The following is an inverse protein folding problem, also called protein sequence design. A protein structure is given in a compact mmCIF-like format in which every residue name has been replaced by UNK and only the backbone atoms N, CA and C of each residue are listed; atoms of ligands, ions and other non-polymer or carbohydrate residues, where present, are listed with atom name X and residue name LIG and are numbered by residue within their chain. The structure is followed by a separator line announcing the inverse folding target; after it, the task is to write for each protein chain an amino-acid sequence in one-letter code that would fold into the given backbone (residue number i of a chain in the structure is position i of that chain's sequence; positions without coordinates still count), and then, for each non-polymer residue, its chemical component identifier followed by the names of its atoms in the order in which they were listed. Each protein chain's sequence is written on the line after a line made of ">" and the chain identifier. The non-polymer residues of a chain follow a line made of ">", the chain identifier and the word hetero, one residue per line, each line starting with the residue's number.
data_IF_628757154445
#
_entry.id   IF_628757154445
#
_cell.length_a   1.000
_cell.length_b   1.000
_cell.length_c   1.000
_cell.angle_alpha   90.00
_cell.angle_beta   90.00
_cell.angle_gamma   90.00
#
_symmetry.space_group_name_H-M   'P 1'
#
loop_
_entity.id
_entity.type
_entity.pdbx_description
1 polymer ?
#
# COMPACT_ATOMS: atom_id res chain seq x y z
N UNK A 1 19.71 10.97 7.08
CA UNK A 1 19.71 9.39 6.77
C UNK A 1 18.97 8.81 7.97
N UNK A 2 20.32 8.83 8.73
CA UNK A 2 19.55 8.40 10.30
C UNK A 2 18.59 9.18 10.97
N UNK A 3 18.84 10.19 11.38
CA UNK A 3 17.96 11.01 12.40
C UNK A 3 16.41 10.87 11.43
N UNK A 4 16.51 10.51 10.23
CA UNK A 4 14.77 10.79 9.86
C UNK A 4 14.62 9.54 9.79
N UNK A 5 15.47 8.28 9.69
CA UNK A 5 14.93 6.87 9.91
C UNK A 5 14.41 7.13 11.49
N UNK A 6 14.85 7.28 11.94
CA UNK A 6 14.45 7.44 13.48
C UNK A 6 13.23 8.14 14.08
N UNK A 7 13.09 9.31 13.25
CA UNK A 7 11.98 10.18 13.00
C UNK A 7 10.36 9.47 12.21
N UNK A 8 10.63 8.62 11.54
CA UNK A 8 9.52 8.24 10.64
C UNK A 8 9.72 7.03 11.48
N UNK A 9 10.67 6.21 11.96
CA UNK A 9 10.21 4.78 12.89
C UNK A 9 9.58 4.95 14.70
N UNK A 10 9.44 6.51 15.23
CA UNK A 10 8.75 7.24 16.06
C UNK A 10 7.32 7.51 15.69
N UNK A 11 7.12 7.49 14.74
CA UNK A 11 5.94 8.25 13.89
C UNK A 11 4.78 6.82 13.42
N UNK A 12 6.09 5.77 12.90
CA UNK A 12 5.13 4.61 13.43
C UNK A 12 5.05 3.60 14.67
N UNK A 13 5.71 4.10 15.68
CA UNK A 13 5.44 3.63 17.04
C UNK A 13 3.85 4.18 17.66
N UNK A 14 3.44 5.72 17.36
CA UNK A 14 2.41 6.16 17.48
C UNK A 14 1.22 5.40 17.08
N UNK A 15 1.09 4.93 16.37
CA UNK A 15 0.31 4.05 15.42
C UNK A 15 -0.35 3.25 16.67
N UNK A 16 -1.68 3.21 16.94
CA UNK A 16 -2.32 2.48 17.94
C UNK A 16 -3.96 2.04 17.40
N UNK A 17 -3.62 0.81 16.60
CA UNK A 17 -5.12 0.62 15.88
C UNK A 17 -4.43 -1.42 15.13
N UNK A 18 -5.90 -1.85 15.50
CA UNK A 18 -5.75 -3.46 15.10
C UNK A 18 -5.29 -3.57 13.87
N UNK A 19 -5.41 -2.77 12.48
CA UNK A 19 -4.92 -3.17 11.36
C UNK A 19 -3.89 -2.16 10.59
N UNK A 20 -2.88 -1.47 11.65
CA UNK A 20 -2.01 -1.36 11.28
C UNK A 20 -0.61 -1.65 12.05
N UNK A 21 0.40 -1.62 11.38
CA UNK A 21 1.42 -2.63 12.08
C UNK A 21 2.51 -1.40 12.30
N UNK A 22 2.55 -1.64 14.28
CA UNK A 22 3.23 -0.64 14.68
C UNK A 22 4.06 -1.12 15.22
N UNK A 23 5.48 0.09 15.09
CA UNK A 23 6.50 0.04 15.29
C UNK A 23 6.93 -1.01 17.42
N UNK A 24 7.22 -2.00 17.54
CA UNK A 24 7.86 -2.43 18.96
C UNK A 24 9.11 -1.87 19.36
N UNK A 25 10.31 -1.69 18.55
CA UNK A 25 11.42 -0.89 19.04
C UNK A 25 12.15 -0.62 17.86
N UNK A 26 13.22 -0.17 18.19
CA UNK A 26 14.74 -0.01 17.26
C UNK A 26 15.80 -0.34 17.81
N UNK A 27 16.65 -1.11 17.69
CA UNK A 27 17.78 -1.60 18.01
C UNK A 27 18.91 -0.98 17.05
N UNK A 28 19.83 -0.34 18.04
CA UNK A 28 21.30 -0.42 17.37
C UNK A 28 22.31 -0.90 17.56
N UNK A 29 22.85 -1.60 16.49
CA UNK A 29 24.43 -2.30 16.61
C UNK A 29 25.48 -1.52 16.34
N UNK A 30 26.21 -1.13 17.31
CA UNK A 30 27.67 -0.36 17.09
C UNK A 30 28.20 -1.81 16.39
N UNK A 31 28.92 -1.80 14.86
CA UNK A 31 30.11 -2.25 14.31
C UNK A 31 31.12 -2.06 15.19
N UNK A 32 32.22 -2.89 15.17
CA UNK A 32 33.25 -2.82 15.91
C UNK A 32 34.08 -2.69 14.70
N UNK A 33 34.49 -2.41 13.75
CA UNK A 33 34.77 -2.55 12.23
C UNK A 33 34.41 -1.03 11.51
N UNK A 34 34.59 -0.55 11.81
CA UNK A 34 34.02 0.61 10.65
C UNK A 34 35.27 1.36 9.97
N UNK A 35 35.69 0.27 8.95
CA UNK A 35 36.52 0.78 8.10
C UNK A 35 36.28 1.93 6.57
N UNK A 36 34.98 1.63 6.62
CA UNK A 36 34.72 2.12 5.16
C UNK A 36 33.33 2.19 4.71
N UNK A 37 32.22 2.01 5.85
CA UNK A 37 30.40 2.48 6.15
C UNK A 37 30.08 3.39 5.99
N UNK A 38 29.12 3.97 4.82
CA UNK A 38 28.51 5.08 4.83
C UNK A 38 27.22 5.47 6.27
N UNK A 39 27.42 4.69 7.12
CA UNK A 39 26.90 4.92 8.54
C UNK A 39 28.01 4.42 9.52
N UNK A 40 28.52 5.46 10.81
CA UNK A 40 29.12 5.30 11.46
C UNK A 40 29.30 4.19 12.44
N UNK A 41 29.82 3.51 11.87
CA UNK A 41 29.50 1.94 12.41
C UNK A 41 27.78 1.35 12.74
N UNK A 42 26.89 1.91 12.93
CA UNK A 42 25.55 2.07 13.44
C UNK A 42 24.91 1.41 12.71
N UNK A 43 24.19 0.24 12.92
CA UNK A 43 23.15 -0.33 11.56
C UNK A 43 21.60 -0.38 12.77
N UNK A 44 20.91 0.50 12.33
CA UNK A 44 19.68 0.34 13.08
C UNK A 44 18.77 -1.20 12.36
N UNK A 45 18.36 -1.54 13.54
CA UNK A 45 16.95 -2.93 13.15
C UNK A 45 15.78 -2.23 13.69
N UNK A 46 15.20 -2.61 12.98
CA UNK A 46 13.47 -2.63 13.23
C UNK A 46 12.87 -3.58 13.56
N UNK A 47 12.40 -3.88 14.89
CA UNK A 47 11.57 -4.60 15.54
C UNK A 47 10.14 -4.34 15.10
N UNK A 48 9.18 -5.52 14.36
CA UNK A 48 7.56 -5.34 13.75
C UNK A 48 7.53 -6.94 14.88
N UNK A 49 5.68 -6.50 14.92
CA UNK A 49 4.91 -7.82 15.41
C UNK A 49 4.78 -9.31 14.52
N UNK A 50 5.56 -10.12 14.78
CA UNK A 50 5.66 -11.00 13.36
C UNK A 50 4.22 -11.62 13.10
N UNK A 51 4.06 -11.94 11.49
CA UNK A 51 3.58 -11.54 10.57
C UNK A 51 3.30 -12.96 10.21
N UNK A 52 2.91 -14.16 10.76
CA UNK A 52 3.15 -15.44 10.70
C UNK A 52 2.83 -15.95 8.92
N UNK A 53 2.20 -15.52 8.46
CA UNK A 53 1.54 -15.88 6.84
C UNK A 53 2.60 -14.65 5.86
N UNK A 54 3.12 -14.05 6.30
CA UNK A 54 3.82 -12.81 5.88
C UNK A 54 2.97 -11.81 5.16
N UNK A 55 3.29 -11.37 4.21
CA UNK A 55 2.36 -10.36 3.08
C UNK A 55 1.20 -10.77 2.13
N UNK A 56 0.12 -9.83 1.77
CA UNK A 56 -1.31 -10.67 1.54
C UNK A 56 -0.80 -11.30 0.44
N UNK A 57 0.15 -10.63 -0.66
CA UNK A 57 0.67 -10.40 -2.07
C UNK A 57 0.42 -12.17 -2.23
N UNK A 58 1.63 -12.45 -1.45
CA UNK A 58 2.47 -13.67 -1.47
C UNK A 58 1.59 -15.07 -0.94
N UNK A 59 0.47 -14.81 -0.06
CA UNK A 59 -0.35 -15.29 0.55
C UNK A 59 -1.52 -15.99 -0.36
N UNK A 60 -1.79 -15.04 -0.89
CA UNK A 60 -3.17 -15.34 -2.04
C UNK A 60 -2.70 -15.78 -3.03
N UNK A 61 -1.06 -15.81 -3.08
CA UNK A 61 -0.54 -16.37 -4.65
C UNK A 61 0.05 -18.24 -4.21
N UNK A 62 -0.09 -18.72 -3.00
CA UNK A 62 0.59 -19.79 -2.58
C UNK A 62 -0.67 -20.81 -2.71
N UNK A 63 -0.23 -21.36 -3.60
CA UNK A 63 -1.73 -22.76 -4.27
C UNK A 63 -2.57 -23.44 -2.80
N UNK A 64 -1.52 -23.51 -1.58
CA UNK A 64 -1.86 -24.45 -0.73
C UNK A 64 -2.51 -23.41 0.21
N UNK A 65 -3.03 -21.61 -0.13
CA UNK A 65 -3.82 -20.93 0.72
C UNK A 65 -5.34 -21.21 -0.56
N UNK A 66 -6.66 -21.35 0.16
CA UNK A 66 -7.28 -21.33 -0.53
C UNK A 66 -8.40 -20.43 0.10
N UNK A 67 -7.73 -18.97 -0.16
CA UNK A 67 -8.85 -18.31 1.25
C UNK A 67 -10.62 -17.74 0.17
N UNK A 68 -11.57 -17.77 0.69
CA UNK A 68 -12.99 -17.92 0.13
C UNK A 68 -13.01 -15.83 -0.22
N UNK A 69 -14.10 -16.09 -1.34
CA UNK A 69 -14.07 -14.46 -1.47
C UNK A 69 -14.56 -13.74 -0.32
N UNK A 70 -15.38 -14.07 0.97
CA UNK A 70 -15.23 -13.84 1.64
C UNK A 70 -14.11 -13.57 2.94
N UNK A 71 -13.61 -14.13 2.82
CA UNK A 71 -11.89 -14.14 3.45
C UNK A 71 -11.28 -12.97 2.74
N UNK A 72 -11.38 -12.94 1.32
CA UNK A 72 -10.74 -11.84 0.73
C UNK A 72 -11.39 -10.45 0.75
N UNK A 73 -12.72 -10.60 0.97
CA UNK A 73 -13.29 -9.06 1.45
C UNK A 73 -13.37 -9.16 2.70
N UNK A 74 -13.09 -9.94 3.89
CA UNK A 74 -12.77 -9.66 5.16
C UNK A 74 -11.14 -8.70 4.93
N UNK A 75 -10.24 -9.44 4.49
CA UNK A 75 -9.00 -8.87 4.08
C UNK A 75 -9.01 -6.87 3.67
N UNK A 76 -9.92 -6.89 2.83
CA UNK A 76 -10.30 -5.92 2.14
C UNK A 76 -10.74 -4.94 3.19
N UNK A 77 -11.92 -5.03 4.27
CA UNK A 77 -12.44 -4.36 5.33
C UNK A 77 -11.27 -3.98 5.85
N UNK A 78 -10.45 -4.61 6.64
CA UNK A 78 -9.14 -4.65 7.18
C UNK A 78 -8.41 -3.59 6.97
N UNK A 79 -7.94 -3.78 5.71
CA UNK A 79 -6.91 -2.36 5.19
C UNK A 79 -7.62 -1.46 4.92
N UNK A 80 -8.75 -1.01 4.91
CA UNK A 80 -10.00 -0.16 4.69
C UNK A 80 -9.78 0.37 6.45
N UNK A 81 -10.07 -0.33 7.32
CA UNK A 81 -9.85 0.22 8.38
C UNK A 81 -8.60 1.00 9.07
N UNK A 82 -7.73 -0.16 8.70
CA UNK A 82 -6.17 0.53 8.92
C UNK A 82 -6.08 2.00 8.01
N UNK A 83 -6.23 2.06 7.24
CA UNK A 83 -6.06 2.84 6.21
C UNK A 83 -7.29 4.32 6.44
N UNK A 84 -8.66 4.40 7.39
CA UNK A 84 -9.56 5.22 7.75
C UNK A 84 -8.88 5.78 8.92
N UNK A 85 -8.37 4.94 9.75
CA UNK A 85 -7.35 5.21 10.95
C UNK A 85 -6.25 6.22 10.46
N UNK A 86 -5.70 5.79 9.81
CA UNK A 86 -4.57 7.05 8.79
C UNK A 86 -4.52 7.96 8.50
N UNK A 87 -6.11 7.99 7.81
CA UNK A 87 -6.38 9.58 6.89
C UNK A 87 -6.91 10.00 8.26
N UNK A 88 -7.39 9.94 9.52
CA UNK A 88 -7.84 10.49 10.67
C UNK A 88 -6.71 11.24 11.25
N UNK A 89 -5.66 10.97 11.26
CA UNK A 89 -4.52 10.61 11.33
C UNK A 89 -3.46 12.05 10.74
N UNK A 90 -4.14 12.40 9.36
CA UNK A 90 -3.76 12.90 8.29
C UNK A 90 -2.25 12.01 7.49
N UNK A 91 -2.28 10.87 7.83
CA UNK A 91 -0.86 10.21 7.31
C UNK A 91 -1.45 10.19 5.79
N UNK A 92 -1.06 10.06 4.91
CA UNK A 92 -0.75 9.24 3.40
C UNK A 92 0.34 8.34 3.48
N UNK A 93 -0.13 7.26 3.12
CA UNK A 93 1.00 6.27 2.89
C UNK A 93 1.44 5.96 1.76
N UNK A 94 0.99 6.52 0.49
CA UNK A 94 1.77 6.92 -0.75
C UNK A 94 2.18 5.00 -1.79
N UNK A 95 1.92 4.21 -1.32
CA UNK A 95 2.69 2.61 -1.48
C UNK A 95 1.76 1.39 -1.04
N UNK A 96 0.17 2.02 -0.52
CA UNK A 96 -0.94 0.74 -0.87
C UNK A 96 -0.99 0.17 -1.82
N UNK A 97 -0.37 -1.49 -1.42
CA UNK A 97 -0.35 -2.72 -2.22
C UNK A 97 -0.75 -3.80 -1.61
N UNK A 98 -1.23 -4.58 -1.86
CA UNK A 98 -1.38 -5.99 -1.48
C UNK A 98 0.16 -6.68 -0.67
N UNK A 99 1.44 -6.58 -1.12
CA UNK A 99 2.65 -6.74 -1.04
C UNK A 99 2.87 -5.89 0.51
N UNK A 100 2.73 -4.50 0.74
CA UNK A 100 2.60 -4.04 2.10
C UNK A 100 1.30 -4.43 3.21
N UNK A 101 0.51 -5.03 3.18
CA UNK A 101 -0.24 -5.42 3.96
C UNK A 101 0.17 -6.97 4.47
N UNK A 102 0.77 -6.98 5.78
CA UNK A 102 1.11 -8.18 6.55
C UNK A 102 -0.42 -8.78 6.91
N UNK A 103 0.11 -10.50 6.93
CA UNK A 103 -0.84 -10.91 7.56
C UNK A 103 -0.71 -12.07 8.88
N UNK A 104 -1.61 -11.72 10.11
CA UNK A 104 -0.75 -12.56 11.59
C UNK A 104 -1.64 -13.76 11.31
N UNK A 105 -1.17 -14.77 12.29
CA UNK A 105 -1.69 -16.13 12.53
C UNK A 105 -3.24 -15.97 12.29
N UNK A 106 -4.39 -15.50 13.08
CA UNK A 106 -5.25 -15.03 13.41
C UNK A 106 -5.79 -14.76 12.02
N UNK A 107 -5.11 -14.54 10.80
CA UNK A 107 -5.45 -13.69 9.77
C UNK A 107 -6.13 -12.57 10.14
N UNK A 108 -5.31 -11.53 10.72
CA UNK A 108 -5.69 -10.30 10.93
C UNK A 108 -4.81 -9.15 9.76
N UNK A 109 -4.91 -8.68 8.88
CA UNK A 109 -4.78 -8.06 8.38
C UNK A 109 -3.95 -6.55 9.31
N UNK A 110 -2.84 -6.47 9.14
CA UNK A 110 -1.86 -5.23 9.05
C UNK A 110 -1.74 -4.31 8.03
N UNK A 111 -1.89 -3.31 7.81
CA UNK A 111 -1.04 -2.44 6.53
C UNK A 111 0.23 -2.64 7.22
N UNK A 112 1.01 -1.79 6.50
CA UNK A 112 3.02 -1.76 6.47
C UNK A 112 2.96 -0.61 5.71
N UNK A 113 4.79 -0.97 6.08
CA UNK A 113 5.61 -0.08 4.85
C UNK A 113 5.59 1.25 4.45
N UNK A 114 4.84 2.60 5.57
CA UNK A 114 4.21 3.29 5.27
C UNK A 114 5.29 4.35 5.67
N UNK A 115 6.70 3.89 5.41
CA UNK A 115 7.41 5.20 5.80
C UNK A 115 8.86 5.63 4.85
N UNK A 116 9.28 3.97 4.61
CA UNK A 116 11.02 3.59 4.35
C UNK A 116 11.47 4.63 2.54
N UNK A 117 10.28 5.11 1.98
CA UNK A 117 10.20 5.04 0.68
C UNK A 117 10.26 6.59 0.38
N UNK A 118 9.87 7.56 1.28
CA UNK A 118 8.98 9.44 1.45
C UNK A 118 10.47 9.75 0.62
N UNK A 119 11.52 9.80 0.75
CA UNK A 119 12.07 10.73 0.72
C UNK A 119 13.43 10.17 -0.74
N UNK A 120 13.40 9.01 -0.99
CA UNK A 120 13.88 8.48 -2.33
C UNK A 120 12.51 8.86 -2.97
N UNK A 121 11.69 8.65 -3.04
CA UNK A 121 10.24 9.25 -4.26
C UNK A 121 10.78 10.71 -4.66
N UNK A 122 10.89 11.65 -3.64
CA UNK A 122 10.68 12.80 -3.89
C UNK A 122 11.70 13.27 -4.40
N UNK A 123 13.26 12.42 -4.13
CA UNK A 123 14.80 13.31 -4.74
C UNK A 123 14.98 12.96 -6.20
N UNK A 124 14.10 11.55 -6.55
CA UNK A 124 14.30 10.89 -7.77
C UNK A 124 13.36 11.47 -8.62
N UNK A 125 12.47 12.54 -8.63
CA UNK A 125 11.60 12.95 -9.76
C UNK A 125 12.01 14.03 -10.11
N UNK A 126 13.53 14.63 -9.55
CA UNK A 126 13.92 15.76 -9.88
C UNK A 126 15.41 15.40 -10.33
N UNK A 127 15.98 14.21 -10.39
CA UNK A 127 17.18 13.87 -10.71
C UNK A 127 17.36 12.66 -11.92
N UNK A 128 17.46 13.33 -13.28
CA UNK A 128 17.19 12.76 -15.03
C UNK A 128 18.85 12.36 -14.70
N UNK A 129 19.15 10.86 -13.68
CA UNK A 129 19.81 10.27 -13.75
C UNK A 129 19.80 8.49 -12.99
N UNK A 130 19.80 7.67 -13.33
CA UNK A 130 20.40 5.92 -13.59
C UNK A 130 20.00 5.99 -11.79
N UNK A 131 19.09 6.70 -11.36
CA UNK A 131 18.56 5.63 -9.74
C UNK A 131 17.61 5.86 -9.69
N UNK A 132 16.49 5.57 -10.77
CA UNK A 132 15.17 5.40 -9.82
C UNK A 132 14.72 4.32 -9.02
N UNK A 133 14.74 4.59 -8.28
CA UNK A 133 13.86 3.74 -7.12
C UNK A 133 12.14 3.13 -7.80
N UNK A 134 12.00 1.89 -7.75
CA UNK A 134 10.55 1.79 -8.37
C UNK A 134 9.79 2.30 -8.06
N UNK A 135 8.95 3.42 -8.34
CA UNK A 135 7.82 3.89 -7.38
C UNK A 135 6.67 2.63 -7.57
N UNK A 136 5.56 2.87 -7.00
CA UNK A 136 4.71 1.42 -7.65
C UNK A 136 3.53 2.12 -8.20
N UNK A 137 4.16 2.44 -9.59
CA UNK A 137 2.85 3.45 -10.90
C UNK A 137 2.24 3.04 -11.17
N UNK A 138 1.89 1.14 -11.12
CA UNK A 138 0.66 0.46 -11.01
C UNK A 138 -0.44 0.62 -9.94
N UNK A 139 -0.35 1.16 -8.77
CA UNK A 139 -1.30 1.72 -7.84
C UNK A 139 -1.32 2.98 -7.67
N UNK A 140 -0.54 4.06 -8.65
CA UNK A 140 -0.52 5.23 -8.35
C UNK A 140 -1.78 5.93 -8.76
N UNK A 141 -2.47 7.34 -8.14
CA UNK A 141 -3.19 8.38 -8.86
C UNK A 141 -2.92 8.70 -10.06
N UNK A 142 -3.81 8.90 -10.84
CA UNK A 142 -3.31 10.15 -11.91
C UNK A 142 -2.67 11.39 -11.57
N UNK A 143 -3.38 11.94 -10.08
CA UNK A 143 -2.72 13.24 -9.55
C UNK A 143 -0.71 13.12 -9.32
N UNK A 144 -0.66 11.72 -8.19
CA UNK A 144 0.04 11.57 -8.23
C UNK A 144 1.34 11.09 -8.72
N UNK A 145 0.58 10.67 -10.46
CA UNK A 145 1.92 10.71 -11.44
C UNK A 145 2.29 11.43 -12.21
N UNK A 146 1.24 12.70 -12.47
CA UNK A 146 1.29 13.85 -13.29
C UNK A 146 2.05 14.86 -12.43
N UNK A 147 1.73 15.37 -11.03
CA UNK A 147 1.91 16.00 -10.55
C UNK A 147 2.80 15.73 -9.42
N UNK A 148 2.66 14.74 -8.50
CA UNK A 148 3.35 14.32 -7.25
C UNK A 148 2.47 14.39 -6.00
N UNK A 149 1.16 15.16 -6.69
CA UNK A 149 0.52 14.94 -5.40
C UNK A 149 -0.31 13.72 -4.84
N UNK A 150 0.17 13.73 -3.10
CA UNK A 150 -0.52 12.85 -2.71
C UNK A 150 -1.59 13.41 -1.40
N UNK A 151 -2.53 12.45 -1.39
CA UNK A 151 -3.78 12.30 -0.62
C UNK A 151 -4.15 11.21 -0.06
N UNK A 152 -5.19 11.20 0.91
CA UNK A 152 -5.69 9.81 1.32
C UNK A 152 -6.78 9.75 0.07
N UNK A 153 -7.45 10.44 -0.59
CA UNK A 153 -7.53 10.25 -1.76
C UNK A 153 -6.64 9.36 -2.79
N UNK A 154 -5.52 9.53 -2.99
CA UNK A 154 -4.33 8.82 -3.82
C UNK A 154 -4.53 7.87 -3.02
N UNK A 155 -5.07 7.23 -1.68
CA UNK A 155 -4.41 6.19 -1.38
C UNK A 155 -6.01 5.47 -1.69
N UNK A 156 -7.26 6.31 -1.42
CA UNK A 156 -8.53 5.55 -1.95
C UNK A 156 -8.04 4.80 -3.50
N UNK A 157 -7.63 5.71 -4.23
CA UNK A 157 -7.29 4.75 -5.65
C UNK A 157 -6.39 3.56 -5.73
N UNK A 158 -5.16 3.91 -4.85
CA UNK A 158 -4.24 2.64 -4.58
C UNK A 158 -5.08 1.53 -3.90
N UNK A 159 -5.47 1.41 -2.76
CA UNK A 159 -7.01 0.51 -2.11
C UNK A 159 -7.72 -0.24 -3.04
N UNK A 160 -8.62 0.80 -4.47
CA UNK A 160 -9.32 0.22 -5.84
C UNK A 160 -8.44 -0.69 -6.33
N UNK A 161 -6.83 -0.81 -6.71
CA UNK A 161 -6.19 -1.78 -7.03
C UNK A 161 -5.84 -2.73 -5.92
N UNK A 162 -5.97 -2.79 -4.79
CA UNK A 162 -5.72 -3.70 -4.10
C UNK A 162 -6.78 -4.73 -3.60
N UNK A 163 -8.02 -4.17 -4.07
CA UNK A 163 -9.35 -4.79 -4.21
C UNK A 163 -9.23 -5.76 -4.95
N UNK A 164 -8.82 -5.59 -6.93
CA UNK A 164 -8.69 -5.96 -7.78
C UNK A 164 -7.76 -6.96 -7.39
N UNK A 165 -6.61 -6.52 -6.73
CA UNK A 165 -5.13 -7.87 -6.60
C UNK A 165 -5.85 -9.19 -5.94
N UNK A 166 -6.73 -8.60 -4.68
CA UNK A 166 -7.57 -9.71 -3.98
C UNK A 166 -8.46 -10.66 -4.95
N UNK A 167 -8.63 -10.00 -5.51
CA UNK A 167 -10.17 -10.92 -6.27
C UNK A 167 -9.41 -11.44 -7.58
N UNK A 168 -8.43 -10.96 -8.08
CA UNK A 168 -7.63 -11.80 -8.94
C UNK A 168 -6.63 -12.94 -8.90
N UNK A 169 -6.48 -13.13 -7.34
CA UNK A 169 -5.68 -14.05 -6.86
C UNK A 169 -4.04 -13.33 -6.92
N UNK A 170 -3.93 -12.04 -6.72
CA UNK A 170 -2.97 -11.49 -6.80
C UNK A 170 -2.34 -11.19 -8.40
N UNK A 171 -3.09 -11.54 -9.15
CA UNK A 171 -2.55 -10.80 -10.86
C UNK A 171 -1.87 -9.71 -10.89
N UNK A 172 -1.05 -9.58 -11.81
CA UNK A 172 -0.17 -7.98 -11.53
C UNK A 172 -1.17 -6.71 -12.72
N UNK A 173 -1.36 -5.99 -11.81
CA UNK A 173 -1.98 -4.87 -11.98
C UNK A 173 -1.99 -4.48 -13.91
N UNK A 174 -2.26 -3.96 -14.36
CA UNK A 174 -2.09 -3.26 -16.48
C UNK A 174 -0.90 -4.39 -16.63
N UNK A 175 -0.77 -5.59 -16.54
CA UNK A 175 0.05 -6.31 -17.12
C UNK A 175 0.09 -6.14 -18.66
N UNK A 176 -0.47 -5.63 -19.32
CA UNK A 176 -0.60 -5.17 -20.91
C UNK A 176 -0.32 -4.06 -21.00
N UNK A 177 -0.18 -2.95 -19.97
CA UNK A 177 0.28 -1.51 -20.97
C UNK A 177 1.42 -1.22 -20.00
N UNK A 178 2.53 -0.72 -21.27
CA UNK A 178 3.75 -0.15 -21.06
C UNK A 178 3.51 0.48 -19.79
N UNK A 179 4.58 0.73 -19.22
CA UNK A 179 4.91 1.83 -18.09
C UNK A 179 5.09 3.29 -18.72
N UNK A 180 5.12 3.40 -20.06
CA UNK A 180 5.93 4.87 -20.66
C UNK A 180 3.91 5.32 -21.26
N UNK A 181 3.22 4.39 -21.40
CA UNK A 181 2.15 4.53 -21.74
C UNK A 181 1.15 5.16 -20.63
N UNK A 182 1.08 4.78 -19.50
CA UNK A 182 0.21 4.26 -18.10
C UNK A 182 -0.42 5.50 -18.12
N UNK A 183 -0.13 6.32 -18.36
CA UNK A 183 -0.90 8.10 -17.75
C UNK A 183 -1.69 8.16 -18.78
N UNK A 184 -1.28 7.83 -20.44
CA UNK A 184 -1.89 8.10 -21.29
C UNK A 184 -3.36 7.11 -21.43
N UNK A 185 -2.98 5.81 -21.20
CA UNK A 185 -4.12 4.67 -20.70
C UNK A 185 -4.96 5.80 -20.02
N UNK A 186 -4.81 5.48 -18.51
CA UNK A 186 -5.45 6.12 -17.82
C UNK A 186 -6.22 7.16 -17.61
N UNK A 187 -5.71 8.14 -18.66
CA UNK A 187 -6.45 9.69 -18.99
C UNK A 187 -7.35 9.69 -19.94
N UNK A 188 -7.35 8.43 -20.77
CA UNK A 188 -8.56 8.01 -22.01
C UNK A 188 -9.36 7.03 -21.11
N UNK A 189 -9.91 7.38 -19.30
CA UNK A 189 -10.83 6.61 -18.71
C UNK A 189 -10.69 5.29 -18.77
N UNK A 190 -9.87 4.85 -19.20
CA UNK A 190 -9.35 2.96 -19.22
C UNK A 190 -8.92 2.93 -17.87
N UNK A 191 -9.25 1.68 -17.46
CA UNK A 191 -9.27 0.55 -15.44
C UNK A 191 -8.64 -0.47 -16.05
N UNK A 192 -8.64 -1.52 -15.13
CA UNK A 192 -8.27 -2.61 -14.46
C UNK A 192 -9.83 -3.14 -14.82
N UNK A 193 -9.98 -4.20 -15.42
CA UNK A 193 -10.86 -4.57 -16.18
C UNK A 193 -11.82 -5.49 -14.96
N UNK A 194 -12.89 -5.88 -14.86
CA UNK A 194 -13.78 -6.58 -13.76
C UNK A 194 -13.24 -7.82 -13.80
N UNK A 195 -12.30 -8.37 -12.74
CA UNK A 195 -12.05 -9.79 -12.03
C UNK A 195 -13.12 -11.14 -12.46
N UNK A 196 -13.03 -11.69 -13.45
CA UNK A 196 -13.71 -12.86 -13.59
C UNK A 196 -15.20 -13.29 -13.10
N UNK A 197 -14.69 -13.26 -11.72
CA UNK A 197 -15.85 -13.75 -10.42
C UNK A 197 -15.92 -12.54 -9.37
N UNK A 198 -15.73 -11.09 -9.88
CA UNK A 198 -15.97 -10.09 -9.10
C UNK A 198 -16.92 -9.79 -9.47
N UNK A 199 -18.01 -10.01 -8.05
CA UNK A 199 -20.03 -9.16 -8.11
C UNK A 199 -19.82 -7.52 -8.97
N UNK A 200 -20.66 -6.97 -9.94
CA UNK A 200 -20.91 -6.11 -9.79
C UNK A 200 -20.65 -5.18 -9.47
N UNK A 201 -21.18 -5.10 -8.35
CA UNK A 201 -21.42 -4.27 -6.84
C UNK A 201 -19.94 -3.87 -6.70
N UNK A 202 -19.15 -4.60 -6.21
CA UNK A 202 -17.60 -4.68 -5.89
C UNK A 202 -16.97 -3.86 -6.72
N UNK A 203 -16.62 -4.02 -7.88
CA UNK A 203 -16.31 -3.49 -9.36
C UNK A 203 -16.90 -2.42 -9.91
N UNK A 204 -18.43 -1.70 -9.52
CA UNK A 204 -18.73 -0.53 -9.86
C UNK A 204 -18.11 0.17 -8.18
N UNK A 205 -17.74 -0.28 -7.04
CA UNK A 205 -17.60 0.28 -6.04
C UNK A 205 -15.38 0.73 -6.31
N UNK A 206 -14.90 -0.15 -7.29
CA UNK A 206 -13.54 -0.11 -7.56
C UNK A 206 -13.60 0.98 -8.52
N UNK A 207 -14.70 0.99 -9.16
CA UNK A 207 -14.61 1.93 -10.11
C UNK A 207 -14.59 3.16 -9.83
N UNK A 208 -15.86 3.22 -8.73
CA UNK A 208 -15.34 5.11 -7.81
C UNK A 208 -14.32 5.15 -6.98
N UNK A 209 -13.44 4.41 -6.93
CA UNK A 209 -12.16 4.26 -6.26
C UNK A 209 -11.17 4.84 -7.30
N UNK A 210 -11.35 4.83 -8.37
CA UNK A 210 -10.31 5.17 -9.69
C UNK A 210 -11.53 6.36 -10.33
N UNK A 211 -11.75 7.11 -10.06
CA UNK A 211 -12.54 8.62 -10.74
C UNK A 211 -11.51 9.51 -10.79
N UNK A 212 -11.35 10.02 -12.21
CA UNK A 212 -10.71 11.31 -12.30
C UNK A 212 -10.30 12.17 -11.74
N UNK A 213 -11.45 12.63 -10.82
CA UNK A 213 -11.49 13.74 -10.22
C UNK A 213 -11.13 12.88 -8.75
N UNK A 214 -9.85 13.46 -7.73
CA UNK A 214 -9.94 12.78 -6.22
C UNK A 214 -11.20 13.29 -5.52
N UNK A 215 -11.58 14.41 -5.62
CA UNK A 215 -12.91 14.92 -4.47
C UNK A 215 -13.77 13.66 -4.24
N UNK A 216 -14.70 12.97 -6.17
CA UNK A 216 -15.68 11.85 -6.30
C UNK A 216 -15.48 10.86 -5.65
N UNK A 217 -14.04 10.35 -5.30
CA UNK A 217 -13.89 9.29 -5.07
C UNK A 217 -13.74 8.97 -3.77
N UNK A 218 -14.74 7.69 -2.81
CA UNK A 218 -15.11 7.38 -1.78
C UNK A 218 -14.26 8.24 -0.29
N UNK A 219 -14.93 7.89 0.81
CA UNK A 219 -13.73 7.92 2.16
C UNK A 219 -13.49 6.44 2.01
N UNK A 220 -12.65 5.82 3.35
CA UNK A 220 -12.57 5.13 3.81
C UNK A 220 -13.74 4.21 4.37
N UNK A 221 -14.14 4.61 5.53
CA UNK A 221 -15.54 4.51 5.86
C UNK A 221 -16.51 3.96 4.88
N UNK A 222 -16.71 4.86 3.95
CA UNK A 222 -17.77 4.71 2.90
C UNK A 222 -17.48 3.13 2.15
N UNK A 223 -16.42 2.71 1.77
CA UNK A 223 -15.54 1.67 1.27
C UNK A 223 -15.88 0.39 2.45
N UNK A 224 -15.66 0.91 3.33
CA UNK A 224 -15.94 -0.56 4.46
C UNK A 224 -17.88 -0.86 4.43
N UNK A 225 -18.27 0.02 4.43
CA UNK A 225 -19.99 0.27 4.43
C UNK A 225 -19.96 -0.45 3.57
N UNK A 226 -19.73 -0.28 2.49
CA UNK A 226 -20.21 -0.37 1.13
C UNK A 226 -19.66 -2.34 0.67
N UNK A 227 -18.48 -2.55 1.13
CA UNK A 227 -18.10 -3.96 1.71
C UNK A 227 -19.04 -4.89 2.30
N UNK A 228 -18.99 -4.41 2.96
CA UNK A 228 -20.01 -4.89 4.42
C UNK A 228 -21.53 -5.30 3.66
N UNK A 229 -22.19 -4.04 2.85
CA UNK A 229 -23.50 -4.49 2.30
C UNK A 229 -23.46 -5.78 1.30
N UNK A 230 -22.23 -5.35 0.51
CA UNK A 230 -22.33 -6.44 -0.51
C UNK A 230 -22.25 -7.86 -0.48
N UNK A 231 -21.65 -8.49 0.61
CA UNK A 231 -20.90 -9.76 1.40
C UNK A 231 -22.07 -10.19 2.33
#
# INVERSE_FOLDING_TARGET
>A
EYNKFIEEAMTMHEFNHPNVLSLIGIVIKRSANSGNLRWNGCMPLVILPFMKHGDLLTFIRTENNTPTVRHLMDFGIQIAGGMSYLSNLKFVHRDLAARNCMLADDLSVKVADFGLSRDVYEREYYSSGDRKAKLPIKWMAIESLEKGIYSTKSDVWSFGVVLWELLTRGASPYLEVDSWDFIKFLKSGRRLMQPVYCPLALYRMMRRCWHTDPSSRPTFDELITSIQNII
#
